data_IF_862125742784
#
_entry.id   IF_862125742784
#
_cell.length_a   1.000
_cell.length_b   1.000
_cell.length_c   1.000
_cell.angle_alpha   90.00
_cell.angle_beta   90.00
_cell.angle_gamma   90.00
#
_symmetry.space_group_name_H-M   'P 1'
#
loop_
_entity.id
_entity.type
_entity.pdbx_description
1 polymer ?
#
# COMPACT_ATOMS: atom_id res chain seq x y z
N UNK A 1 11.58 -32.75 -6.18
CA UNK A 1 12.22 -33.65 -5.61
C UNK A 1 12.15 -32.38 -4.24
N UNK A 2 13.35 -33.04 -2.80
CA UNK A 2 12.97 -32.78 -1.57
C UNK A 2 14.03 -30.86 -1.85
N UNK A 3 14.61 -30.80 -2.34
CA UNK A 3 15.91 -29.85 -2.70
C UNK A 3 15.10 -28.81 -3.00
N UNK A 4 14.48 -28.95 -4.37
CA UNK A 4 13.72 -27.75 -4.97
C UNK A 4 12.21 -27.31 -4.11
N UNK A 5 11.65 -28.52 -3.30
CA UNK A 5 10.89 -28.02 -2.52
C UNK A 5 10.89 -27.03 -0.99
N UNK A 6 12.06 -27.26 -0.90
CA UNK A 6 12.71 -26.69 0.64
C UNK A 6 12.61 -25.34 0.09
N UNK A 7 13.75 -25.22 -1.24
CA UNK A 7 14.05 -23.75 -1.85
C UNK A 7 12.68 -23.25 -2.42
N UNK A 8 11.80 -23.80 -2.89
CA UNK A 8 10.34 -23.06 -3.03
C UNK A 8 9.67 -22.58 -1.48
N UNK A 9 9.71 -23.44 -0.33
CA UNK A 9 9.48 -23.05 0.89
C UNK A 9 9.62 -21.89 1.56
N UNK A 10 10.88 -21.84 1.18
CA UNK A 10 12.17 -20.64 1.82
C UNK A 10 11.72 -19.66 1.19
N UNK A 11 11.11 -19.41 -0.29
CA UNK A 11 11.14 -18.25 -0.44
C UNK A 11 9.36 -17.85 -0.75
N UNK A 12 8.93 -18.62 -0.47
CA UNK A 12 7.44 -18.74 0.30
C UNK A 12 7.67 -17.81 1.39
N UNK A 13 8.14 -18.45 2.48
CA UNK A 13 8.97 -18.01 3.70
C UNK A 13 8.82 -16.42 3.40
N UNK A 14 10.14 -15.82 2.87
CA UNK A 14 10.73 -14.93 2.66
C UNK A 14 9.41 -13.76 1.91
N UNK A 15 8.98 -14.10 1.40
CA UNK A 15 7.52 -13.48 0.02
C UNK A 15 6.67 -13.37 1.51
N UNK A 16 6.28 -13.51 2.34
CA UNK A 16 5.00 -13.65 3.34
C UNK A 16 5.54 -12.76 4.16
N UNK A 17 7.22 -12.83 4.38
CA UNK A 17 8.09 -11.65 5.86
C UNK A 17 8.00 -10.38 4.87
N UNK A 18 8.19 -9.91 3.69
CA UNK A 18 8.39 -8.92 2.87
C UNK A 18 6.53 -8.25 3.07
N UNK A 19 5.75 -8.96 2.68
CA UNK A 19 4.40 -9.05 2.93
C UNK A 19 3.84 -8.02 4.74
N UNK A 20 4.15 -9.36 5.22
CA UNK A 20 4.25 -8.71 6.70
C UNK A 20 4.83 -7.25 6.91
N UNK A 21 5.84 -7.06 6.46
CA UNK A 21 6.16 -5.85 7.20
C UNK A 21 5.44 -4.86 5.95
N UNK A 22 5.04 -4.96 4.89
CA UNK A 22 4.47 -3.80 3.73
C UNK A 22 3.64 -3.78 4.66
N UNK A 23 2.62 -4.90 5.54
CA UNK A 23 1.17 -4.68 5.92
C UNK A 23 1.79 -3.74 6.89
N UNK A 24 2.36 -4.11 7.86
CA UNK A 24 3.22 -3.49 9.35
C UNK A 24 3.05 -1.82 8.91
N UNK A 25 4.20 -1.56 8.02
CA UNK A 25 4.48 0.06 7.13
C UNK A 25 3.51 0.95 7.09
N UNK A 26 2.62 -0.30 6.04
CA UNK A 26 1.18 1.00 5.82
C UNK A 26 0.18 0.99 7.00
N UNK A 27 -0.03 0.09 7.71
CA UNK A 27 -0.80 0.41 9.33
C UNK A 27 -0.12 1.19 10.09
N UNK A 28 1.40 1.53 10.12
CA UNK A 28 1.79 2.78 10.98
C UNK A 28 1.33 3.88 10.43
N UNK A 29 1.88 3.60 8.82
CA UNK A 29 1.31 5.18 8.32
C UNK A 29 0.08 5.83 8.38
N UNK A 30 -0.76 4.77 8.49
CA UNK A 30 -2.03 5.29 8.61
C UNK A 30 -2.86 5.64 9.92
N UNK A 31 -1.64 5.62 10.57
CA UNK A 31 -2.01 6.26 12.43
C UNK A 31 -1.41 7.82 12.22
N UNK A 32 -0.46 7.95 11.32
CA UNK A 32 -0.03 9.40 11.10
C UNK A 32 -1.60 10.65 10.45
N UNK A 33 -1.55 11.17 10.44
CA UNK A 33 -2.52 11.97 9.47
C UNK A 33 -2.53 12.13 8.34
N UNK A 34 -3.20 12.14 7.30
CA UNK A 34 -3.58 12.07 6.02
C UNK A 34 -2.42 13.54 5.81
N UNK A 35 -2.68 14.44 6.15
CA UNK A 35 -2.53 16.03 5.74
C UNK A 35 -0.44 15.83 6.04
N UNK A 36 -0.60 14.81 6.52
CA UNK A 36 1.29 14.55 6.86
C UNK A 36 1.84 14.20 5.43
N UNK A 37 0.93 13.42 4.81
CA UNK A 37 1.41 13.02 3.58
C UNK A 37 1.73 14.24 1.91
N UNK A 38 0.31 15.26 2.70
CA UNK A 38 0.88 16.44 1.73
C UNK A 38 1.73 17.18 1.95
N UNK A 39 2.42 17.26 2.93
CA UNK A 39 3.52 17.57 3.56
C UNK A 39 4.86 17.17 2.77
N UNK A 40 4.83 16.05 2.82
CA UNK A 40 5.83 15.14 2.91
C UNK A 40 5.63 15.08 1.16
N UNK A 41 4.70 14.95 0.85
CA UNK A 41 4.91 14.91 -0.95
C UNK A 41 5.54 16.34 -1.76
N UNK A 42 5.39 17.06 -0.93
CA UNK A 42 5.94 18.25 -1.35
C UNK A 42 7.15 18.28 -1.37
N UNK A 43 7.92 18.23 0.05
CA UNK A 43 9.46 17.91 -0.10
C UNK A 43 10.13 16.79 -0.93
N UNK A 44 9.37 15.24 -1.27
CA UNK A 44 9.72 14.44 -1.81
C UNK A 44 8.57 13.68 -2.40
N UNK A 45 8.35 14.58 -3.89
CA UNK A 45 8.03 13.61 -5.02
C UNK A 45 7.87 12.62 -5.18
N UNK A 46 9.44 11.93 -5.05
CA UNK A 46 9.31 10.73 -5.30
C UNK A 46 8.57 9.29 -4.46
N UNK A 47 8.64 9.75 -3.51
CA UNK A 47 7.30 8.91 -2.77
C UNK A 47 6.24 8.83 -3.15
N UNK A 48 5.64 9.31 -3.95
CA UNK A 48 4.27 8.91 -4.72
C UNK A 48 3.60 7.58 -4.95
N UNK A 49 4.82 6.62 -5.51
CA UNK A 49 4.51 5.44 -5.27
C UNK A 49 4.10 4.73 -3.94
N UNK A 50 4.60 5.20 -2.95
CA UNK A 50 4.43 4.61 -1.41
C UNK A 50 2.71 5.16 -0.94
N UNK A 51 2.34 6.55 -1.36
CA UNK A 51 1.42 6.93 -1.36
C UNK A 51 0.68 6.00 -2.29
N UNK A 52 0.47 5.57 -3.36
CA UNK A 52 -0.06 4.77 -4.18
C UNK A 52 -0.39 3.31 -3.57
N UNK A 53 0.48 2.70 -2.94
CA UNK A 53 0.64 1.22 -1.89
C UNK A 53 -0.09 1.39 -0.99
N UNK A 54 0.08 2.76 -0.43
CA UNK A 54 -1.19 3.06 0.96
C UNK A 54 -2.31 2.61 0.62
N UNK A 55 -2.72 3.55 -0.34
CA UNK A 55 -4.08 3.47 -0.52
C UNK A 55 -4.34 1.84 -1.24
N UNK A 56 -3.72 1.53 -2.20
CA UNK A 56 -4.01 -0.03 -2.22
C UNK A 56 -4.06 -1.32 -0.69
N UNK A 57 -3.48 -1.04 0.14
CA UNK A 57 -3.20 -1.19 1.03
C UNK A 57 -4.95 -1.13 1.90
N UNK A 58 -5.30 0.38 1.62
CA UNK A 58 -6.96 0.34 2.48
C UNK A 58 -8.08 0.13 1.21
N UNK A 59 -7.77 -0.23 -0.30
CA UNK A 59 -8.39 -0.73 -0.97
C UNK A 59 -8.71 -2.08 -0.65
N UNK A 60 -7.56 -2.94 -0.06
CA UNK A 60 -7.68 -4.22 -0.06
C UNK A 60 -8.51 -4.12 1.46
N UNK A 61 -8.64 -3.57 2.27
CA UNK A 61 -9.45 -3.64 3.49
C UNK A 61 -8.49 -4.69 4.49
N UNK A 62 -6.94 -4.90 4.11
CA UNK A 62 -6.12 -5.69 5.08
C UNK A 62 -6.14 -5.76 6.42
N UNK A 63 -5.71 -4.46 6.38
CA UNK A 63 -6.02 -3.84 8.30
C UNK A 63 -7.34 -3.87 8.50
N UNK A 64 -8.32 -3.62 8.03
CA UNK A 64 -9.34 -3.37 8.41
C UNK A 64 -9.79 -5.17 9.03
N UNK A 65 -9.77 -6.01 8.12
CA UNK A 65 -10.12 -7.65 7.86
C UNK A 65 -9.27 -8.07 9.14
N UNK A 66 -7.96 -7.11 9.41
CA UNK A 66 -7.66 -7.71 10.92
C UNK A 66 -7.64 -7.05 12.04
N UNK A 67 -8.81 -6.53 12.07
CA UNK A 67 -9.00 -5.62 13.13
C UNK A 67 -7.89 -4.47 13.37
N UNK A 68 -6.97 -3.88 12.75
CA UNK A 68 -5.95 -3.17 13.08
C UNK A 68 -5.81 -1.71 12.83
N UNK A 69 -7.08 -1.24 12.26
CA UNK A 69 -7.56 -0.03 11.62
C UNK A 69 -8.93 -0.01 11.64
N UNK A 70 -9.12 0.84 12.56
CA UNK A 70 -10.99 1.47 12.35
C UNK A 70 -10.88 1.52 10.76
N UNK A 71 -12.60 0.93 10.44
CA UNK A 71 -13.30 1.24 8.93
C UNK A 71 -13.35 2.69 8.45
N UNK A 72 -14.26 2.97 9.20
CA UNK A 72 -14.50 4.70 8.88
C UNK A 72 -13.09 5.66 8.69
N UNK A 73 -12.06 5.25 9.57
CA UNK A 73 -10.88 6.10 9.51
C UNK A 73 -10.33 5.79 7.86
N UNK A 74 -10.38 4.53 7.90
CA UNK A 74 -9.93 4.28 6.19
C UNK A 74 -10.14 4.61 5.32
N UNK A 75 -11.52 5.38 5.50
CA UNK A 75 -12.22 5.30 4.16
C UNK A 75 -11.83 7.08 3.82
N UNK A 76 -11.37 7.59 4.98
CA UNK A 76 -11.65 8.85 5.04
C UNK A 76 -9.71 9.41 4.41
N UNK A 77 -9.07 8.66 4.89
CA UNK A 77 -7.65 8.34 4.77
C UNK A 77 -7.57 8.21 3.09
N UNK A 78 -8.36 6.90 2.27
CA UNK A 78 -8.38 6.60 1.53
C UNK A 78 -8.79 7.95 0.33
N UNK A 79 -9.92 8.43 0.81
CA UNK A 79 -10.18 9.50 0.03
C UNK A 79 -9.31 11.03 -0.07
N UNK A 80 -8.96 11.04 0.94
CA UNK A 80 -7.54 12.06 0.80
C UNK A 80 -6.35 12.11 0.52
N UNK A 81 -5.88 10.70 0.19
CA UNK A 81 -4.71 10.08 -0.77
C UNK A 81 -5.35 9.83 -1.86
N UNK A 82 -6.55 9.55 -2.44
CA UNK A 82 -6.66 9.56 -3.31
C UNK A 82 -7.08 10.90 -4.29
N UNK A 83 -7.14 12.05 -3.84
CA UNK A 83 -7.20 13.37 -3.56
C UNK A 83 -6.30 13.65 -4.09
N UNK A 84 -5.15 13.74 -3.06
CA UNK A 84 -3.63 14.04 -3.37
C UNK A 84 -2.96 13.69 -4.25
N UNK A 85 -3.16 12.36 -4.76
CA UNK A 85 -2.15 11.80 -5.69
C UNK A 85 -2.80 12.66 -6.98
N UNK A 86 -4.23 12.70 -6.96
CA UNK A 86 -4.84 13.07 -8.25
C UNK A 86 -4.37 14.55 -8.46
N UNK A 87 -4.19 15.23 -7.71
CA UNK A 87 -3.90 16.86 -7.37
C UNK A 87 -2.17 16.85 -8.17
N UNK A 88 -1.66 15.79 -7.55
CA UNK A 88 -0.10 15.70 -7.82
C UNK A 88 0.34 15.12 -9.66
N UNK A 89 -0.57 14.38 -10.01
CA UNK A 89 -0.07 13.69 -10.68
C UNK A 89 -1.08 13.56 -11.92
N UNK A 90 -2.16 14.12 -12.13
CA UNK A 90 -3.33 14.03 -12.62
C UNK A 90 -3.97 12.83 -13.23
N UNK A 91 -3.35 11.88 -12.14
CA UNK A 91 -3.70 10.44 -12.45
C UNK A 91 -4.88 9.86 -10.94
N UNK A 92 -5.53 8.73 -11.28
CA UNK A 92 -6.26 7.79 -9.78
C UNK A 92 -4.87 7.01 -9.71
N UNK A 93 -4.88 6.62 -8.08
CA UNK A 93 -3.79 6.16 -7.41
C UNK A 93 -3.70 4.58 -7.66
N UNK A 94 -5.80 4.50 -8.25
CA UNK A 94 -6.22 2.95 -8.78
C UNK A 94 -5.42 3.05 -9.77
N UNK A 95 -5.51 3.68 -10.64
CA UNK A 95 -5.10 3.43 -11.94
C UNK A 95 -3.66 3.02 -12.09
N UNK A 96 -2.87 3.85 -11.22
CA UNK A 96 -1.53 3.90 -11.17
C UNK A 96 -0.95 2.23 -10.66
N UNK A 97 -1.69 1.73 -9.94
CA UNK A 97 -1.51 0.65 -9.28
C UNK A 97 -1.65 -0.77 -10.12
N UNK A 98 -2.81 -0.52 -11.10
CA UNK A 98 -3.22 -1.17 -12.07
C UNK A 98 -2.22 -1.68 -13.13
N UNK A 99 -1.56 -0.68 -13.62
CA UNK A 99 -0.84 -1.05 -14.23
C UNK A 99 0.58 -0.91 -13.94
N UNK A 100 0.49 -1.65 -12.80
CA UNK A 100 2.25 -2.18 -12.04
C UNK A 100 1.57 -3.61 -11.55
N UNK A 101 0.63 -3.98 -11.87
CA UNK A 101 0.62 -5.13 -12.06
C UNK A 101 0.66 -6.36 -13.08
N UNK A 102 1.84 -7.24 -13.33
CA UNK A 102 2.10 -8.22 -14.18
C UNK A 102 0.43 -8.13 -15.20
N UNK A 103 0.47 -8.16 -16.65
CA UNK A 103 -0.51 -8.62 -17.35
C UNK A 103 -0.52 -10.40 -17.57
N UNK A 104 -1.40 -11.12 -17.13
CA UNK A 104 -1.66 -11.95 -17.46
C UNK A 104 -1.78 -12.50 -18.87
N UNK A 105 -0.98 -13.14 -19.30
CA UNK A 105 -0.67 -13.20 -20.23
C UNK A 105 -1.35 -13.94 -21.57
#
# INVERSE_FOLDING_TARGET
MAKDEMIAKQIAEINQHIRDGVNQWADTMLRADADQWAVHLTYYPRDIMNACMIFQHICSNIGIKAGRIDEKKAEEYGKRLRQLVIDMTGYDPADIVSQMKPKEG
#
